data_IF_378901606563
#
_entry.id   IF_378901606563
#
_cell.length_a   1.000
_cell.length_b   1.000
_cell.length_c   1.000
_cell.angle_alpha   90.00
_cell.angle_beta   90.00
_cell.angle_gamma   90.00
#
_symmetry.space_group_name_H-M   'P 1'
#
loop_
_entity.id
_entity.type
_entity.pdbx_description
1 polymer ?
#
# COMPACT_ATOMS: atom_id res chain seq x y z
N UNK A 1 -3.49 38.04 5.26
CA UNK A 1 -3.47 37.15 4.95
C UNK A 1 -2.87 36.00 4.97
N UNK A 2 -3.67 34.74 5.97
CA UNK A 2 -3.83 33.37 6.40
C UNK A 2 -4.42 32.79 5.49
N UNK A 3 -3.72 32.01 4.99
CA UNK A 3 -4.10 30.88 4.02
C UNK A 3 -4.44 29.31 4.71
N UNK A 4 -5.86 29.34 5.64
CA UNK A 4 -5.92 28.39 6.36
C UNK A 4 -6.38 27.22 5.20
N UNK A 5 -5.52 26.03 4.28
CA UNK A 5 -5.68 25.48 3.91
C UNK A 5 -6.74 24.62 4.76
N UNK A 6 -7.97 24.18 4.56
CA UNK A 6 -9.11 23.86 5.41
C UNK A 6 -8.61 22.41 5.47
N UNK A 7 -7.44 21.60 6.38
CA UNK A 7 -7.94 20.21 6.65
C UNK A 7 -8.91 19.83 6.70
N UNK A 8 -9.91 19.50 4.94
CA UNK A 8 -10.91 18.02 4.80
C UNK A 8 -10.11 17.23 5.88
N UNK A 9 -10.91 16.74 6.52
CA UNK A 9 -11.21 15.29 7.49
C UNK A 9 -10.79 14.27 6.30
N UNK A 10 -10.17 14.20 6.08
CA UNK A 10 -9.75 12.85 4.99
C UNK A 10 -10.15 11.49 6.27
N UNK A 11 -10.63 10.98 5.71
CA UNK A 11 -11.21 9.75 5.71
C UNK A 11 -9.63 9.01 6.61
N UNK A 12 -9.72 8.58 7.57
CA UNK A 12 -8.61 7.66 7.78
C UNK A 12 -7.86 6.98 7.15
N UNK A 13 -7.34 7.22 5.88
CA UNK A 13 -6.62 6.02 4.93
C UNK A 13 -5.61 5.13 5.64
N UNK A 14 -6.08 4.18 6.05
CA UNK A 14 -4.80 2.93 6.71
C UNK A 14 -3.35 2.51 5.55
N UNK A 15 -3.02 3.80 5.38
CA UNK A 15 -1.55 3.43 4.54
C UNK A 15 -0.26 3.33 5.94
N UNK A 16 0.60 2.43 5.40
CA UNK A 16 1.67 2.39 6.07
C UNK A 16 2.50 2.73 5.31
N UNK A 17 3.63 3.21 5.00
CA UNK A 17 5.12 3.59 4.28
C UNK A 17 5.87 3.91 5.24
N UNK A 18 6.65 3.35 4.49
CA UNK A 18 8.63 3.17 5.21
C UNK A 18 9.06 4.17 5.21
N UNK A 19 10.26 4.72 6.33
CA UNK A 19 10.68 6.07 6.40
C UNK A 19 11.92 6.62 5.05
N UNK A 20 12.18 5.34 4.39
CA UNK A 20 12.98 5.49 2.94
C UNK A 20 12.08 4.78 1.92
N UNK A 21 11.88 6.10 0.99
CA UNK A 21 10.99 5.65 -0.36
C UNK A 21 12.53 5.32 -1.40
N UNK A 22 11.64 4.73 -2.69
CA UNK A 22 12.68 4.07 -3.29
C UNK A 22 13.09 2.75 -3.97
N UNK A 23 12.77 2.00 -2.83
CA UNK A 23 12.66 0.74 -2.67
C UNK A 23 11.38 0.10 -3.93
N UNK A 24 11.53 -1.52 -4.01
CA UNK A 24 10.67 -2.21 -4.79
C UNK A 24 8.98 -1.66 -3.93
N UNK A 25 9.20 -2.19 -3.11
CA UNK A 25 7.82 -1.67 -2.07
C UNK A 25 8.50 -0.90 -0.98
N UNK A 26 7.67 0.48 -0.88
CA UNK A 26 7.72 1.26 0.37
C UNK A 26 6.68 1.25 1.13
N UNK A 27 5.22 0.80 0.68
CA UNK A 27 4.49 0.43 1.66
C UNK A 27 3.61 -0.07 1.39
N UNK A 28 2.67 -0.20 2.07
CA UNK A 28 0.91 -0.62 1.72
C UNK A 28 -0.09 -0.02 2.40
N UNK A 29 -1.06 0.35 1.76
CA UNK A 29 -2.58 0.49 1.49
C UNK A 29 -4.18 -0.01 1.88
N UNK A 30 -4.42 -0.03 2.81
CA UNK A 30 -6.08 -0.92 3.19
C UNK A 30 -6.95 0.00 2.96
N UNK A 31 -7.59 0.02 1.50
CA UNK A 31 -8.60 0.91 1.53
C UNK A 31 -9.44 0.02 2.83
N UNK A 32 -10.85 1.22 2.82
CA UNK A 32 -11.79 0.62 3.51
C UNK A 32 -12.98 0.37 2.85
N UNK A 33 -13.01 0.46 1.35
CA UNK A 33 -14.12 0.12 0.23
C UNK A 33 -13.44 -0.14 -0.88
N UNK A 34 -14.25 -0.91 -1.39
CA UNK A 34 -14.21 -1.07 -2.74
C UNK A 34 -13.59 -0.06 -3.87
N UNK A 35 -14.20 0.92 -3.67
CA UNK A 35 -13.92 2.41 -4.54
C UNK A 35 -12.80 3.08 -3.74
N UNK A 36 -11.64 2.60 -4.61
CA UNK A 36 -9.97 3.39 -4.36
C UNK A 36 -10.14 4.65 -4.81
N UNK A 37 -10.73 5.33 -5.61
CA UNK A 37 -10.80 6.93 -6.58
C UNK A 37 -11.10 7.97 -5.16
N UNK A 38 -11.89 7.16 -4.10
CA UNK A 38 -12.80 8.19 -3.40
C UNK A 38 -11.62 8.49 -2.06
N UNK A 39 -11.13 7.17 -1.51
CA UNK A 39 -9.78 7.29 -0.81
C UNK A 39 -8.58 7.94 -1.21
N UNK A 40 -8.26 8.09 -3.20
CA UNK A 40 -7.05 8.36 -3.65
C UNK A 40 -7.29 9.71 -2.80
N UNK A 41 -7.49 11.08 -3.07
CA UNK A 41 -7.04 12.31 -2.82
C UNK A 41 -7.00 11.98 -1.07
N UNK A 42 -7.06 11.67 -0.02
CA UNK A 42 -6.90 11.16 0.99
C UNK A 42 -5.41 10.71 1.18
N UNK A 43 -4.70 9.73 0.36
CA UNK A 43 -3.72 9.12 0.17
C UNK A 43 -2.84 10.03 -0.60
N UNK A 44 -2.94 10.84 -1.55
CA UNK A 44 -2.55 11.86 -2.05
C UNK A 44 -1.87 12.71 -0.89
N UNK A 45 -2.63 13.00 -0.06
CA UNK A 45 -2.34 14.43 0.90
C UNK A 45 -1.69 13.60 1.94
N UNK A 46 -1.69 12.23 2.32
CA UNK A 46 -0.84 11.67 3.33
C UNK A 46 0.43 11.49 2.53
N UNK A 47 0.62 11.42 1.42
CA UNK A 47 2.10 10.93 0.76
C UNK A 47 2.61 12.56 0.36
N UNK A 48 1.98 13.84 -0.04
CA UNK A 48 2.44 14.83 -0.10
C UNK A 48 3.83 15.23 0.58
N UNK A 49 3.16 15.00 2.32
CA UNK A 49 4.46 15.20 3.05
C UNK A 49 5.91 14.38 2.54
N UNK A 50 5.63 13.33 1.83
CA UNK A 50 6.88 12.38 1.99
C UNK A 50 7.31 12.25 0.33
N UNK A 51 6.74 12.60 -0.48
CA UNK A 51 7.47 12.92 -1.75
C UNK A 51 7.02 14.20 -2.09
N UNK A 52 6.77 15.69 -1.73
CA UNK A 52 6.64 16.61 -2.12
C UNK A 52 5.41 16.47 -2.81
N UNK A 53 5.32 17.13 -4.02
CA UNK A 53 4.55 17.74 -4.87
C UNK A 53 4.52 16.46 -5.94
N UNK A 54 3.19 15.75 -5.58
CA UNK A 54 2.97 14.63 -6.27
C UNK A 54 2.58 14.75 -8.11
N UNK A 55 3.24 14.78 -8.96
CA UNK A 55 3.45 15.26 -10.83
C UNK A 55 2.76 13.76 -11.09
N UNK A 56 2.32 12.77 -10.40
CA UNK A 56 1.97 11.74 -11.19
C UNK A 56 1.87 9.85 -10.49
N UNK A 57 0.73 9.29 -10.56
CA UNK A 57 0.17 8.06 -10.43
C UNK A 57 -0.12 7.04 -11.30
N UNK A 58 0.52 6.06 -10.79
CA UNK A 58 0.69 5.00 -11.77
C UNK A 58 0.50 3.69 -10.87
N UNK A 59 -0.90 2.88 -11.73
CA UNK A 59 -1.16 1.70 -10.92
C UNK A 59 -0.90 0.56 -11.97
N UNK A 60 -0.29 -0.67 -11.09
CA UNK A 60 0.01 -1.96 -11.82
C UNK A 60 -1.24 -2.41 -12.47
N UNK A 61 -2.27 -2.26 -12.53
CA UNK A 61 -3.79 -3.18 -12.33
C UNK A 61 -4.87 -2.46 -13.16
N UNK A 62 -5.27 -2.82 -13.97
CA UNK A 62 -6.32 -2.33 -14.75
C UNK A 62 -7.60 -2.44 -13.77
N UNK A 63 -8.90 -1.10 -13.61
CA UNK A 63 -9.41 -0.94 -12.75
C UNK A 63 -10.62 -2.01 -12.66
N UNK A 64 -10.60 -2.80 -14.09
CA UNK A 64 -11.44 -4.29 -13.42
C UNK A 64 -11.25 -5.56 -13.39
N UNK A 65 -9.76 -5.52 -12.30
CA UNK A 65 -9.01 -6.35 -12.04
C UNK A 65 -9.46 -6.27 -10.43
N UNK A 66 -10.18 -7.16 -9.85
CA UNK A 66 -10.72 -6.89 -8.62
C UNK A 66 -9.26 -7.49 -7.59
N UNK A 67 -8.72 -6.54 -6.52
CA UNK A 67 -7.51 -7.35 -5.76
C UNK A 67 -7.71 -8.88 -5.47
N UNK A 68 -6.50 -9.56 -5.36
CA UNK A 68 -6.51 -11.28 -5.41
C UNK A 68 -7.00 -11.05 -3.74
N UNK A 69 -7.97 -11.86 -3.12
CA UNK A 69 -8.32 -12.60 -1.95
C UNK A 69 -6.99 -13.31 -1.49
N UNK A 70 -6.06 -12.44 -0.80
CA UNK A 70 -5.40 -12.80 0.21
C UNK A 70 -5.66 -13.94 1.40
N UNK A 71 -6.89 -14.40 1.61
CA UNK A 71 -7.60 -15.18 2.50
C UNK A 71 -7.42 -16.50 1.48
N UNK A 72 -7.55 -16.41 0.35
CA UNK A 72 -7.82 -17.50 -0.51
C UNK A 72 -6.45 -18.19 -0.99
N UNK A 73 -6.31 -19.66 -1.27
CA UNK A 73 -5.07 -19.78 -2.20
C UNK A 73 -5.16 -19.39 -3.92
N UNK A 74 -3.64 -18.84 -4.13
CA UNK A 74 -3.76 -18.53 -5.48
C UNK A 74 -3.35 -17.05 -5.37
N UNK A 75 -3.76 -16.23 -4.52
CA UNK A 75 -2.99 -15.14 -4.61
C UNK A 75 -1.52 -15.41 -5.26
N UNK A 76 -0.55 -15.63 -4.94
CA UNK A 76 0.79 -16.08 -5.38
C UNK A 76 0.72 -15.97 -7.11
N UNK A 77 0.06 -16.43 -7.73
CA UNK A 77 0.10 -16.40 -9.21
C UNK A 77 -0.85 -15.24 -9.66
N UNK A 78 -1.24 -14.47 -8.88
CA UNK A 78 -2.23 -12.93 -9.41
C UNK A 78 -1.26 -11.90 -9.35
N UNK A 79 -1.45 -11.18 -10.44
CA UNK A 79 -1.04 -9.74 -9.60
C UNK A 79 -0.98 -9.08 -8.76
N UNK A 80 0.01 -8.52 -7.70
CA UNK A 80 -0.26 -7.94 -6.68
C UNK A 80 -0.92 -6.78 -6.84
N UNK A 81 -1.63 -5.80 -6.37
CA UNK A 81 -2.06 -4.53 -6.91
C UNK A 81 -1.04 -3.43 -6.00
N UNK A 82 0.18 -3.07 -6.86
CA UNK A 82 0.86 -2.11 -6.70
C UNK A 82 0.76 -0.88 -7.17
N UNK A 83 0.26 0.58 -6.39
CA UNK A 83 0.19 1.77 -6.63
C UNK A 83 1.53 2.49 -6.36
N UNK A 84 2.25 3.28 -7.54
CA UNK A 84 3.39 3.51 -7.50
C UNK A 84 3.13 5.54 -7.66
N UNK A 85 3.50 6.23 -6.65
CA UNK A 85 3.21 7.82 -6.71
C UNK A 85 4.40 8.36 -6.81
N UNK A 86 4.50 9.04 -8.03
CA UNK A 86 5.97 9.79 -8.18
C UNK A 86 5.71 11.04 -8.15
N UNK A 87 7.04 11.77 -7.38
CA UNK A 87 6.62 13.37 -6.81
C UNK A 87 7.61 13.18 -7.02
N UNK A 88 8.36 14.70 -7.75
CA UNK A 88 9.99 15.60 -8.16
C UNK A 88 10.68 14.31 -8.37
N UNK A 89 11.87 13.52 -8.01
CA UNK A 89 12.67 13.16 -8.50
C UNK A 89 12.47 11.94 -7.47
N UNK A 90 11.37 11.43 -6.33
CA UNK A 90 11.08 10.57 -5.48
C UNK A 90 9.89 9.53 -5.85
N UNK A 91 9.86 8.41 -5.76
CA UNK A 91 8.34 7.33 -6.16
C UNK A 91 8.21 6.62 -5.34
N UNK A 92 7.11 6.33 -4.70
CA UNK A 92 6.63 5.14 -3.60
C UNK A 92 5.81 4.46 -4.37
N UNK A 93 6.12 2.94 -3.95
CA UNK A 93 5.39 2.34 -4.55
C UNK A 93 4.70 1.51 -3.03
N UNK A 94 3.35 1.52 -3.54
CA UNK A 94 2.03 0.82 -2.21
C UNK A 94 1.83 -0.07 -2.53
N UNK A 95 1.99 -1.16 -2.07
CA UNK A 95 0.82 -2.22 -2.03
C UNK A 95 -0.01 -2.01 -1.73
N UNK A 96 -1.50 -2.45 -2.41
CA UNK A 96 -3.02 -2.09 -2.09
C UNK A 96 -3.28 -3.34 -1.30
N UNK A 97 -4.10 -3.69 -0.22
CA UNK A 97 -4.54 -4.80 0.39
C UNK A 97 -6.04 -4.72 -0.12
N UNK A 98 -6.51 -5.98 -0.49
CA UNK A 98 -7.83 -5.90 -0.40
C UNK A 98 -8.69 -6.01 0.69
N UNK A 99 -9.67 -4.81 0.29
CA UNK A 99 -10.77 -4.42 1.97
C UNK A 99 -11.40 -6.08 2.52
N UNK A 100 -11.32 -7.16 1.88
CA UNK A 100 -11.39 -8.29 2.16
C UNK A 100 -10.53 -9.46 3.03
N UNK A 101 -9.57 -8.70 2.69
CA UNK A 101 -8.37 -9.24 3.50
C UNK A 101 -9.17 -9.30 5.17
N UNK A 102 -8.66 -10.51 5.58
CA UNK A 102 -8.56 -10.57 7.79
C UNK A 102 -7.94 -9.43 7.98
N UNK A 103 -8.29 -8.77 8.84
CA UNK A 103 -7.63 -7.51 9.79
C UNK A 103 -6.44 -7.81 10.18
N UNK A 104 -6.35 -8.97 10.74
CA UNK A 104 -4.78 -9.67 11.08
C UNK A 104 -3.85 -9.60 9.95
N UNK A 105 -4.26 -10.01 8.89
CA UNK A 105 -3.07 -10.38 7.85
C UNK A 105 -2.98 -8.92 7.00
N UNK A 106 -3.93 -8.20 7.14
CA UNK A 106 -4.00 -6.47 6.63
C UNK A 106 -3.31 -5.88 7.64
N UNK A 107 -3.05 -5.83 8.72
CA UNK A 107 -2.10 -5.37 9.58
C UNK A 107 -1.11 -5.65 9.41
N UNK A 108 -0.77 -7.11 9.10
CA UNK A 108 1.05 -7.46 9.16
C UNK A 108 1.24 -7.22 7.79
N UNK A 109 0.97 -7.12 6.50
CA UNK A 109 0.94 -6.48 5.27
C UNK A 109 1.75 -4.65 5.71
N UNK A 110 0.57 -4.28 6.36
CA UNK A 110 0.89 -2.65 6.63
C UNK A 110 2.16 -2.78 7.47
N UNK A 111 2.34 -3.33 8.68
CA UNK A 111 3.70 -3.60 9.50
C UNK A 111 4.77 -3.87 8.79
N UNK A 112 4.83 -4.83 7.91
CA UNK A 112 5.59 -5.03 7.67
C UNK A 112 6.48 -4.50 6.06
N UNK A 113 5.42 -4.30 5.21
CA UNK A 113 5.50 -3.07 4.28
C UNK A 113 6.33 -1.87 4.62
N UNK A 114 6.15 -1.07 5.60
CA UNK A 114 6.75 0.01 6.27
C UNK A 114 7.69 -0.52 6.97
N UNK A 115 8.34 -1.52 7.48
CA UNK A 115 9.24 -2.06 8.38
C UNK A 115 9.03 -2.07 9.53
N UNK A 116 7.89 -1.51 10.19
CA UNK A 116 7.53 -2.04 11.42
C UNK A 116 7.80 -2.90 12.30
N UNK A 117 8.26 -2.79 13.46
CA UNK A 117 8.50 -4.02 14.40
C UNK A 117 7.41 -5.08 14.58
N UNK A 118 7.19 -5.89 14.47
CA UNK A 118 6.86 -7.14 14.56
C UNK A 118 6.57 -7.73 15.85
N UNK A 119 6.09 -7.97 17.15
CA UNK A 119 6.32 -8.69 18.27
C UNK A 119 6.45 -9.79 18.00
N UNK A 120 7.53 -10.71 18.50
CA UNK A 120 7.95 -11.90 18.58
C UNK A 120 6.27 -13.19 17.91
N UNK A 121 5.71 -12.83 18.77
CA UNK A 121 4.66 -13.71 19.02
C UNK A 121 3.29 -13.70 17.82
N UNK A 122 3.69 -12.41 17.34
CA UNK A 122 2.65 -11.93 15.84
C UNK A 122 3.69 -13.01 14.58
N UNK A 123 4.90 -12.84 14.71
CA UNK A 123 5.86 -13.47 13.83
C UNK A 123 5.97 -15.04 13.62
N UNK A 124 5.42 -15.85 14.22
CA UNK A 124 5.10 -17.50 13.98
C UNK A 124 3.84 -17.33 13.22
N UNK A 125 2.71 -16.35 13.96
CA UNK A 125 1.49 -16.29 13.07
C UNK A 125 1.24 -16.85 11.69
N UNK A 126 0.17 -17.71 10.93
CA UNK A 126 0.51 -17.75 9.45
C UNK A 126 0.26 -16.65 8.66
N UNK A 127 -0.50 -15.72 9.22
CA UNK A 127 -0.42 -14.31 8.96
C UNK A 127 0.70 -13.69 8.61
N UNK A 128 1.57 -13.67 9.41
CA UNK A 128 2.55 -12.81 9.65
C UNK A 128 3.68 -14.18 7.80
N UNK A 129 3.69 -14.86 7.88
CA UNK A 129 4.71 -15.45 6.83
C UNK A 129 3.70 -15.15 5.03
N UNK A 130 2.53 -15.30 5.69
CA UNK A 130 1.48 -15.13 4.45
C UNK A 130 2.18 -13.52 4.06
N UNK A 131 2.30 -12.81 4.98
CA UNK A 131 1.89 -11.26 4.26
C UNK A 131 3.58 -10.75 4.03
N UNK A 132 4.34 -11.70 4.76
CA UNK A 132 5.52 -11.88 3.87
C UNK A 132 5.81 -12.23 2.88
N UNK A 133 5.26 -13.41 2.16
CA UNK A 133 5.39 -13.64 0.84
C UNK A 133 4.31 -12.71 -0.38
N UNK A 134 3.54 -12.57 0.09
CA UNK A 134 2.90 -11.24 -0.81
C UNK A 134 3.64 -10.39 -0.77
N UNK A 135 4.32 -9.71 0.02
CA UNK A 135 4.92 -8.65 0.10
C UNK A 135 6.51 -9.17 -0.71
N UNK A 136 7.01 -10.08 -0.14
CA UNK A 136 8.20 -10.51 -1.78
C UNK A 136 7.28 -10.76 -2.90
N UNK A 137 6.43 -11.31 -3.40
CA UNK A 137 5.92 -11.37 -4.35
C UNK A 137 5.61 -9.99 -5.28
N UNK A 138 5.17 -8.97 -4.63
CA UNK A 138 4.87 -7.68 -4.66
C UNK A 138 6.10 -7.65 -5.55
N UNK A 139 7.41 -7.32 -4.80
CA UNK A 139 8.19 -6.76 -4.81
C UNK A 139 9.08 -7.52 -5.78
N UNK A 140 8.97 -8.79 -6.48
CA UNK A 140 9.11 -9.47 -7.56
C UNK A 140 8.68 -8.96 -8.95
N UNK A 141 7.05 -8.75 -8.50
CA UNK A 141 6.30 -7.93 -9.91
C UNK A 141 7.30 -6.70 -10.33
N UNK A 142 6.88 -5.46 -8.77
CA UNK A 142 7.61 -4.40 -9.40
C UNK A 142 9.01 -3.96 -9.92
N UNK A 143 10.20 -4.85 -9.79
CA UNK A 143 11.30 -5.47 -10.06
C UNK A 143 11.30 -5.53 -11.75
N UNK A 144 10.45 -6.50 -11.99
CA UNK A 144 10.35 -7.05 -13.34
C UNK A 144 9.68 -6.13 -14.03
N UNK A 145 8.55 -5.03 -13.98
CA UNK A 145 8.44 -4.09 -14.56
C UNK A 145 8.31 -2.62 -14.83
N UNK A 146 10.15 -2.35 -14.33
CA UNK A 146 10.58 -1.35 -14.54
C UNK A 146 11.69 -1.62 -15.03
#
# INVERSE_FOLDING_TARGET
MYRTASRRAAVPVRVSVARQLGGDIDGAWWPRADRITNELPGLVAALTPLLGDICSVNVNWPALQRPPDFNWHGWEHKRQHVMTFIGGEERVNLLIVPYATYSGLALMVLRRAAGLPVDAKDRDKPAFLTAGSILQAARQQCAADR
#
